data_IF_810543704344
#
_entry.id   IF_810543704344
#
_cell.length_a   1.000
_cell.length_b   1.000
_cell.length_c   1.000
_cell.angle_alpha   90.00
_cell.angle_beta   90.00
_cell.angle_gamma   90.00
#
_symmetry.space_group_name_H-M   'P 1'
#
loop_
_entity.id
_entity.type
_entity.pdbx_description
1 polymer ?
#
# COMPACT_ATOMS: atom_id res chain seq x y z
N UNK A 1 5.93 25.39 33.61
CA UNK A 1 6.09 26.12 32.11
C UNK A 1 6.26 25.45 30.85
N UNK A 2 7.54 24.58 30.82
CA UNK A 2 7.96 23.94 29.90
C UNK A 2 7.24 22.98 29.01
N UNK A 3 6.02 22.11 30.36
CA UNK A 3 5.21 21.19 29.27
C UNK A 3 4.11 21.59 28.22
N UNK A 4 3.88 22.76 28.43
CA UNK A 4 3.07 23.57 28.01
C UNK A 4 3.78 23.69 26.10
N UNK A 5 4.65 23.58 26.32
CA UNK A 5 5.62 24.40 24.41
C UNK A 5 5.77 23.15 24.03
N UNK A 6 5.83 21.62 24.45
CA UNK A 6 5.80 20.44 23.74
C UNK A 6 4.15 19.89 23.49
N UNK A 7 3.15 20.81 24.05
CA UNK A 7 2.33 19.82 23.60
C UNK A 7 1.45 21.26 22.29
N UNK A 8 1.99 22.28 22.66
CA UNK A 8 1.76 23.39 21.18
C UNK A 8 2.56 22.75 19.73
N UNK A 9 3.86 22.42 19.94
CA UNK A 9 4.71 22.22 19.18
C UNK A 9 3.98 20.70 18.71
N UNK A 10 3.42 19.73 19.11
CA UNK A 10 2.87 18.00 18.85
C UNK A 10 1.92 18.56 18.02
N UNK A 11 0.46 19.57 18.30
CA UNK A 11 -0.37 19.83 18.18
C UNK A 11 -0.18 20.77 16.78
N UNK A 12 0.91 21.46 16.45
CA UNK A 12 0.97 22.30 15.36
C UNK A 12 1.69 21.37 14.07
N UNK A 13 2.82 20.20 14.53
CA UNK A 13 3.07 19.14 13.52
C UNK A 13 2.17 18.54 13.33
N UNK A 14 1.37 18.05 13.74
CA UNK A 14 -0.42 17.19 13.85
C UNK A 14 -0.62 17.89 12.57
N UNK A 15 -1.20 19.51 12.67
CA UNK A 15 -1.74 20.54 11.96
C UNK A 15 -1.54 20.88 10.52
N UNK A 16 -0.13 20.72 10.66
CA UNK A 16 0.53 20.63 9.47
C UNK A 16 0.82 19.89 8.62
N UNK A 17 0.74 18.37 9.20
CA UNK A 17 0.68 16.96 8.63
C UNK A 17 -1.14 17.19 8.04
N UNK A 18 -2.03 17.54 8.64
CA UNK A 18 -3.27 16.87 8.00
C UNK A 18 -3.34 18.18 7.20
N UNK A 19 -2.65 19.65 7.21
CA UNK A 19 -3.03 20.53 6.29
C UNK A 19 -2.92 19.99 4.51
N UNK A 20 -1.25 19.21 4.83
CA UNK A 20 -0.50 19.23 3.38
C UNK A 20 -1.30 17.38 2.95
N UNK A 21 -1.77 17.13 4.18
CA UNK A 21 -2.91 15.78 3.68
C UNK A 21 -3.98 16.02 2.73
N UNK A 22 -4.91 17.02 3.66
CA UNK A 22 -6.36 17.38 3.45
C UNK A 22 -6.11 18.36 1.96
N UNK A 23 -4.82 19.24 1.63
CA UNK A 23 -4.23 19.78 0.96
C UNK A 23 -4.14 19.09 -0.82
N UNK A 24 -3.70 18.12 -0.35
CA UNK A 24 -3.62 16.95 -1.67
C UNK A 24 -5.30 16.37 -1.88
N UNK A 25 -5.88 16.03 -0.61
CA UNK A 25 -7.20 15.48 -0.92
C UNK A 25 -8.05 16.34 -1.39
N UNK A 26 -9.01 17.52 -1.32
CA UNK A 26 -9.23 18.47 -1.56
C UNK A 26 -8.89 19.14 -3.15
N UNK A 27 -8.02 19.37 -3.29
CA UNK A 27 -7.62 19.16 -4.66
C UNK A 27 -7.57 17.45 -5.33
N UNK A 28 -9.21 17.89 -5.61
CA UNK A 28 -9.09 16.56 -7.01
C UNK A 28 -8.59 16.93 -7.77
N UNK A 29 -6.98 16.02 -8.27
CA UNK A 29 -6.96 16.25 -9.56
C UNK A 29 -7.55 17.17 -10.68
N UNK A 30 -7.83 18.29 -10.69
CA UNK A 30 -8.08 18.36 -12.15
C UNK A 30 -7.04 18.51 -12.86
N UNK A 31 -7.56 17.27 -14.26
CA UNK A 31 -6.43 16.80 -14.86
C UNK A 31 -5.73 17.31 -15.53
N UNK A 32 -5.21 18.97 -15.09
CA UNK A 32 -4.31 19.76 -15.23
C UNK A 32 -2.79 20.11 -14.01
N UNK A 33 -3.24 19.19 -12.51
CA UNK A 33 -2.09 19.62 -11.72
C UNK A 33 -0.88 18.02 -11.96
N UNK A 34 -1.68 17.40 -12.11
CA UNK A 34 -0.61 15.82 -12.62
C UNK A 34 0.09 16.25 -14.15
N UNK A 35 -0.39 17.46 -15.12
CA UNK A 35 0.93 17.77 -15.93
C UNK A 35 2.26 18.29 -15.36
N UNK A 36 1.71 19.12 -14.10
CA UNK A 36 3.28 19.84 -13.20
C UNK A 36 4.03 18.83 -12.44
N UNK A 37 3.75 17.59 -12.42
CA UNK A 37 4.33 16.38 -11.76
C UNK A 37 5.06 15.84 -13.38
N UNK A 38 4.26 15.88 -14.37
CA UNK A 38 4.88 15.26 -15.82
C UNK A 38 6.26 15.65 -16.19
N UNK A 39 5.10 17.25 -16.23
CA UNK A 39 6.48 18.03 -16.66
C UNK A 39 8.16 18.60 -15.79
N UNK A 40 8.30 17.55 -15.04
CA UNK A 40 9.53 17.83 -14.41
C UNK A 40 10.49 16.50 -15.04
N UNK A 41 9.82 15.65 -16.01
CA UNK A 41 10.84 14.47 -16.94
C UNK A 41 11.46 15.97 -17.89
N UNK A 42 13.15 15.61 -17.31
CA UNK A 42 14.19 15.68 -18.11
C UNK A 42 14.17 15.49 -19.57
N UNK A 43 15.01 16.60 -20.19
CA UNK A 43 15.06 16.55 -21.48
C UNK A 43 16.15 15.95 -20.98
N UNK A 44 16.47 14.91 -22.12
CA UNK A 44 16.78 13.98 -22.50
C UNK A 44 16.98 12.54 -21.85
N UNK A 45 16.39 12.06 -21.87
CA UNK A 45 16.35 10.26 -21.51
C UNK A 45 16.93 9.66 -22.72
N UNK A 46 18.06 8.63 -22.53
CA UNK A 46 18.26 7.68 -23.23
C UNK A 46 16.99 6.78 -23.64
N UNK A 47 16.65 6.37 -24.73
CA UNK A 47 15.54 5.29 -24.85
C UNK A 47 15.83 3.67 -24.53
N UNK A 48 15.81 3.22 -23.89
CA UNK A 48 16.26 1.72 -23.73
C UNK A 48 14.78 0.49 -24.13
N UNK A 49 15.44 -0.36 -24.46
CA UNK A 49 13.94 -1.51 -24.47
C UNK A 49 13.88 -2.31 -23.09
N UNK A 50 15.53 -2.68 -22.82
CA UNK A 50 15.27 -3.13 -21.53
C UNK A 50 16.45 -3.16 -20.92
N UNK A 51 16.84 -3.33 -19.60
CA UNK A 51 18.24 -4.01 -18.67
C UNK A 51 17.83 -5.10 -17.92
N UNK A 52 18.50 -5.87 -18.39
CA UNK A 52 18.76 -7.41 -17.47
C UNK A 52 19.81 -7.63 -16.91
N UNK A 53 20.11 -7.97 -15.78
CA UNK A 53 21.51 -8.25 -15.06
C UNK A 53 21.25 -9.81 -14.15
N UNK A 54 22.26 -10.57 -14.35
CA UNK A 54 22.16 -11.28 -13.36
C UNK A 54 23.78 -12.06 -12.57
N UNK A 55 23.06 -11.45 -11.19
CA UNK A 55 24.60 -11.70 -10.17
C UNK A 55 24.96 -10.42 -10.10
N UNK A 56 26.20 -10.33 -9.27
CA UNK A 56 26.87 -9.10 -8.70
C UNK A 56 28.06 -8.87 -10.51
N UNK A 57 28.54 -9.86 -10.63
CA UNK A 57 29.46 -9.91 -11.86
C UNK A 57 29.05 -8.51 -12.77
N UNK A 58 27.73 -9.00 -13.90
CA UNK A 58 26.59 -8.44 -14.50
C UNK A 58 26.51 -7.17 -14.07
N UNK A 59 26.64 -7.06 -13.21
CA UNK A 59 25.93 -4.97 -12.35
C UNK A 59 27.36 -4.46 -12.50
N UNK A 60 28.13 -5.15 -11.82
CA UNK A 60 29.23 -4.42 -12.38
C UNK A 60 30.03 -3.94 -13.38
N UNK A 61 30.07 -4.87 -14.29
CA UNK A 61 30.31 -4.68 -15.97
C UNK A 61 29.22 -4.18 -16.50
N UNK A 62 28.02 -4.09 -16.78
CA UNK A 62 27.01 -3.25 -17.14
C UNK A 62 27.36 -1.89 -17.82
N UNK A 63 27.06 -1.57 -18.81
CA UNK A 63 27.70 0.30 -19.05
C UNK A 63 26.33 1.19 -18.69
N UNK A 64 25.10 0.59 -18.40
CA UNK A 64 23.96 1.42 -17.69
C UNK A 64 24.14 1.42 -16.71
N UNK A 65 24.68 0.93 -16.01
CA UNK A 65 25.14 0.99 -14.66
C UNK A 65 26.64 1.63 -13.57
N UNK A 66 26.37 2.83 -13.15
CA UNK A 66 27.30 3.67 -12.45
C UNK A 66 27.35 3.23 -11.08
N UNK A 67 28.41 3.78 -10.48
CA UNK A 67 28.78 3.45 -9.09
C UNK A 67 29.81 2.25 -8.76
N UNK A 68 29.60 1.55 -7.58
CA UNK A 68 30.59 1.00 -6.76
C UNK A 68 29.94 -0.53 -6.20
N UNK A 69 28.67 -0.67 -5.60
CA UNK A 69 28.44 -0.86 -4.85
C UNK A 69 28.17 -1.10 -3.40
N UNK A 70 28.77 0.38 -2.79
CA UNK A 70 28.27 0.49 -1.56
C UNK A 70 27.68 1.69 -1.40
N UNK A 71 26.64 1.52 0.05
CA UNK A 71 25.94 2.52 0.25
C UNK A 71 25.96 4.01 -0.05
N UNK A 72 27.67 4.21 0.00
CA UNK A 72 28.33 5.38 -0.29
C UNK A 72 28.18 5.78 -1.58
N UNK A 73 28.19 5.06 -2.21
CA UNK A 73 28.38 5.15 -3.83
C UNK A 73 27.31 3.82 -4.34
N UNK A 74 26.22 3.37 -4.35
CA UNK A 74 25.38 2.24 -5.11
C UNK A 74 25.72 2.15 -6.20
N UNK A 75 25.56 0.85 -6.86
CA UNK A 75 25.30 0.67 -8.02
C UNK A 75 23.86 1.59 -8.78
N UNK A 76 24.17 2.43 -9.71
CA UNK A 76 22.68 3.22 -10.17
C UNK A 76 22.47 2.84 -11.57
N UNK A 77 20.87 2.63 -11.48
CA UNK A 77 20.48 2.69 -12.74
C UNK A 77 19.55 4.09 -13.09
N UNK A 78 20.06 4.76 -14.03
CA UNK A 78 18.87 6.12 -13.80
C UNK A 78 18.74 7.10 -15.23
N UNK A 79 18.09 7.74 -14.70
CA UNK A 79 17.64 8.65 -16.32
C UNK A 79 17.29 8.13 -17.33
N UNK A 80 16.73 6.67 -17.47
CA UNK A 80 16.23 6.04 -18.54
C UNK A 80 14.86 6.40 -18.93
N UNK A 81 14.34 6.19 -20.16
CA UNK A 81 13.23 6.01 -19.88
C UNK A 81 13.08 4.41 -21.26
N UNK A 82 12.37 4.02 -20.45
CA UNK A 82 11.75 2.25 -21.35
C UNK A 82 10.48 2.31 -22.23
N UNK A 83 10.79 2.47 -23.53
CA UNK A 83 9.71 2.33 -24.05
C UNK A 83 9.83 1.36 -25.23
N UNK A 84 8.81 0.09 -25.38
CA UNK A 84 8.70 -0.66 -26.31
C UNK A 84 7.50 -1.13 -26.78
N UNK A 85 7.12 -2.29 -27.50
CA UNK A 85 5.98 -3.06 -27.52
C UNK A 85 5.96 -3.64 -25.55
N UNK A 86 4.22 -4.16 -25.63
CA UNK A 86 3.80 -4.88 -24.78
C UNK A 86 4.60 -6.25 -24.49
N UNK A 87 5.99 -6.48 -24.41
CA UNK A 87 6.43 -7.84 -24.02
C UNK A 87 7.92 -7.78 -22.94
N UNK A 88 7.84 -8.86 -22.21
CA UNK A 88 9.41 -8.92 -21.44
C UNK A 88 9.12 -8.16 -20.06
N UNK A 89 9.94 -7.75 -19.97
CA UNK A 89 10.45 -7.04 -17.94
C UNK A 89 11.51 -5.75 -18.56
N UNK A 90 11.12 -5.10 -18.06
CA UNK A 90 11.76 -3.83 -18.89
C UNK A 90 12.90 -3.66 -17.73
N UNK A 91 13.37 -3.75 -16.44
CA UNK A 91 14.24 -4.03 -15.98
C UNK A 91 14.19 -5.13 -15.27
N UNK A 92 15.15 -6.13 -15.42
CA UNK A 92 14.88 -7.21 -14.31
C UNK A 92 16.57 -7.46 -14.14
N UNK A 93 16.39 -8.03 -12.53
CA UNK A 93 17.64 -7.81 -11.81
C UNK A 93 17.62 -9.26 -10.51
N UNK A 94 18.40 -10.20 -10.93
CA UNK A 94 18.51 -11.41 -10.13
C UNK A 94 19.89 -11.49 -9.83
N UNK A 95 19.65 -12.43 -8.36
CA UNK A 95 21.08 -12.98 -7.74
C UNK A 95 21.79 -11.91 -7.43
N UNK A 96 21.39 -10.36 -6.89
CA UNK A 96 22.86 -10.05 -6.79
C UNK A 96 22.27 -9.12 -4.84
N UNK A 97 23.59 -9.25 -4.39
CA UNK A 97 23.45 -8.82 -2.84
C UNK A 97 23.63 -7.44 -2.37
N UNK A 98 23.98 -6.73 -3.91
CA UNK A 98 25.13 -5.35 -3.94
C UNK A 98 24.02 -4.85 -3.70
N UNK A 99 23.82 -3.14 -2.67
CA UNK A 99 23.27 -1.99 -2.85
C UNK A 99 22.94 -1.03 -4.17
N UNK A 100 21.98 -1.19 -4.43
CA UNK A 100 21.56 -0.48 -6.46
C UNK A 100 20.28 0.27 -5.98
N UNK A 101 20.45 1.14 -6.86
CA UNK A 101 19.32 2.30 -6.76
C UNK A 101 18.91 2.73 -8.70
N UNK A 102 17.59 2.23 -8.25
CA UNK A 102 16.54 2.68 -9.90
C UNK A 102 16.09 3.63 -9.55
N UNK A 103 16.67 4.78 -10.03
CA UNK A 103 15.86 6.55 -10.06
C UNK A 103 15.95 7.05 -10.83
N UNK A 104 14.39 8.07 -10.91
CA UNK A 104 14.30 8.91 -12.13
C UNK A 104 14.03 8.59 -13.42
N UNK A 105 12.95 7.04 -13.66
CA UNK A 105 12.86 6.33 -15.04
C UNK A 105 11.62 6.26 -14.95
N UNK A 106 11.28 6.81 -15.99
CA UNK A 106 10.23 6.09 -16.61
C UNK A 106 9.95 5.35 -17.21
N UNK A 107 8.92 4.28 -17.13
CA UNK A 107 8.90 2.59 -18.04
C UNK A 107 7.40 2.93 -18.22
N UNK A 108 6.88 2.77 -19.89
CA UNK A 108 5.76 2.75 -20.23
C UNK A 108 5.74 1.43 -20.91
N UNK A 109 4.62 1.18 -21.16
CA UNK A 109 3.66 -0.02 -22.17
C UNK A 109 4.61 -1.62 -21.64
N UNK A 110 4.31 -1.85 -20.85
CA UNK A 110 5.45 -3.24 -20.28
C UNK A 110 4.56 -4.41 -19.90
N UNK A 111 4.97 -5.79 -19.69
CA UNK A 111 4.14 -6.87 -19.24
C UNK A 111 4.75 -6.47 -18.05
N UNK A 112 5.78 -6.62 -17.22
CA UNK A 112 6.47 -6.42 -16.25
C UNK A 112 7.49 -5.08 -15.95
N UNK A 113 6.97 -4.00 -15.38
CA UNK A 113 8.38 -2.73 -15.63
C UNK A 113 9.55 -3.18 -14.53
N UNK A 114 9.54 -4.11 -13.18
CA UNK A 114 10.43 -4.30 -12.74
C UNK A 114 10.47 -5.65 -12.31
N UNK A 115 11.11 -6.77 -12.69
CA UNK A 115 11.19 -7.82 -11.88
C UNK A 115 12.64 -7.94 -11.42
N UNK A 116 12.48 -8.59 -10.00
CA UNK A 116 13.02 -8.63 -8.80
C UNK A 116 13.32 -10.15 -8.49
N UNK A 117 14.23 -10.80 -8.61
CA UNK A 117 14.80 -12.10 -7.73
C UNK A 117 15.98 -12.41 -7.52
N UNK A 118 15.72 -13.28 -6.01
CA UNK A 118 16.71 -13.10 -4.97
C UNK A 118 17.76 -12.10 -5.04
N UNK A 119 17.07 -11.07 -4.51
CA UNK A 119 17.87 -9.76 -4.28
C UNK A 119 17.41 -9.03 -2.91
N UNK A 120 19.17 -8.02 -2.86
CA UNK A 120 19.00 -7.39 -1.77
C UNK A 120 19.13 -6.28 -1.62
N UNK A 121 18.55 -5.13 -1.04
CA UNK A 121 20.00 -4.27 -0.56
C UNK A 121 19.19 -3.31 -1.90
N UNK A 122 18.04 -2.94 -2.16
CA UNK A 122 17.57 -1.80 -3.41
C UNK A 122 16.61 -0.95 -3.04
N UNK A 123 16.96 0.32 -3.80
CA UNK A 123 16.21 1.53 -3.07
C UNK A 123 15.90 1.61 -4.69
N UNK A 124 14.54 2.05 -4.60
CA UNK A 124 13.84 2.45 -6.35
C UNK A 124 13.08 4.08 -5.71
N UNK A 125 13.62 4.40 -6.56
CA UNK A 125 13.09 6.33 -6.53
C UNK A 125 12.56 7.27 -7.17
N UNK A 126 11.64 8.27 -7.29
CA UNK A 126 11.35 8.64 -8.17
C UNK A 126 10.92 8.48 -9.76
N UNK A 127 10.41 7.18 -9.84
CA UNK A 127 10.43 6.78 -11.15
C UNK A 127 8.69 6.40 -11.25
N UNK A 128 8.39 6.88 -12.45
CA UNK A 128 6.84 6.47 -12.72
C UNK A 128 6.89 5.57 -13.77
N UNK A 129 5.49 4.61 -13.82
CA UNK A 129 5.47 3.49 -14.55
C UNK A 129 4.10 3.58 -14.97
N UNK A 130 3.56 3.33 -16.30
CA UNK A 130 2.62 3.85 -16.61
C UNK A 130 2.22 2.75 -17.96
N UNK A 131 1.07 2.29 -17.78
CA UNK A 131 0.21 1.37 -18.79
C UNK A 131 0.98 -0.14 -18.87
N UNK A 132 0.42 -0.96 -17.84
CA UNK A 132 0.92 -1.96 -18.06
C UNK A 132 0.22 -3.08 -17.17
N UNK A 133 0.89 -4.36 -17.18
CA UNK A 133 0.11 -5.66 -16.44
C UNK A 133 0.96 -5.09 -15.13
N UNK A 134 2.21 -5.86 -14.08
CA UNK A 134 3.00 -5.47 -13.34
C UNK A 134 3.63 -4.78 -13.27
N UNK A 135 3.39 -3.63 -12.18
CA UNK A 135 4.46 -2.51 -12.32
C UNK A 135 6.13 -3.41 -11.14
N UNK A 136 5.59 -4.32 -10.51
CA UNK A 136 6.72 -4.79 -9.47
C UNK A 136 6.72 -6.15 -9.14
N UNK A 137 7.37 -6.96 -9.76
CA UNK A 137 7.38 -8.74 -9.67
C UNK A 137 8.74 -8.55 -8.21
N UNK A 138 8.73 -8.61 -7.22
CA UNK A 138 9.60 -9.10 -6.35
C UNK A 138 8.99 -10.49 -5.39
N UNK A 139 10.17 -11.15 -5.82
CA UNK A 139 10.42 -12.99 -5.73
C UNK A 139 11.98 -13.14 -4.49
N UNK A 140 11.28 -13.33 -3.67
CA UNK A 140 12.47 -13.67 -2.29
C UNK A 140 13.44 -12.83 -2.40
N UNK A 141 13.18 -11.19 -1.81
CA UNK A 141 13.22 -10.00 -1.90
C UNK A 141 14.20 -9.64 -0.47
N UNK A 142 15.16 -9.28 0.06
CA UNK A 142 15.25 -8.44 0.69
C UNK A 142 15.75 -7.43 1.06
N UNK A 143 15.15 -6.39 2.20
CA UNK A 143 15.64 -4.87 2.27
C UNK A 143 15.00 -4.27 1.02
N UNK A 144 14.25 -3.98 0.77
CA UNK A 144 13.18 -3.19 -0.05
C UNK A 144 12.99 -2.18 -0.25
N UNK A 145 13.25 -1.29 -0.62
CA UNK A 145 12.69 0.03 -0.31
C UNK A 145 12.38 0.66 -1.70
N UNK A 146 10.73 1.40 -1.94
CA UNK A 146 10.13 1.72 -3.17
C UNK A 146 9.61 3.07 -2.38
N UNK A 147 10.06 4.43 -3.32
CA UNK A 147 9.57 5.84 -2.08
C UNK A 147 9.66 6.41 -3.83
N UNK A 148 8.19 7.15 -3.56
CA UNK A 148 7.97 8.42 -4.89
C UNK A 148 7.75 7.21 -5.87
N UNK A 149 6.92 6.65 -5.97
CA UNK A 149 6.89 5.67 -6.98
C UNK A 149 5.47 6.08 -7.64
N UNK A 150 5.49 6.86 -8.56
CA UNK A 150 3.89 6.72 -9.48
C UNK A 150 3.46 5.71 -10.39
N UNK A 151 2.21 4.88 -10.39
CA UNK A 151 1.92 3.92 -11.33
C UNK A 151 1.01 4.27 -11.74
N UNK A 152 0.46 4.40 -12.99
CA UNK A 152 -0.73 4.80 -13.85
C UNK A 152 -1.03 3.10 -14.69
N UNK A 153 -2.57 3.23 -14.48
CA UNK A 153 -2.89 2.47 -15.73
C UNK A 153 -2.65 0.73 -15.60
N UNK A 154 -2.45 0.34 -14.13
CA UNK A 154 -2.11 -0.48 -13.99
C UNK A 154 -3.22 -2.01 -14.33
N UNK A 155 -2.84 -3.21 -15.21
CA UNK A 155 -4.09 -3.97 -15.27
C UNK A 155 -4.00 -5.27 -14.51
N UNK A 156 -2.67 -5.09 -14.45
CA UNK A 156 -2.37 -6.27 -12.91
C UNK A 156 -1.82 -5.65 -11.74
N UNK A 157 -1.27 -6.16 -11.46
CA UNK A 157 -0.24 -6.21 -9.68
C UNK A 157 0.84 -4.64 -9.92
N UNK A 158 0.08 -3.60 -9.18
CA UNK A 158 0.80 -2.24 -8.39
C UNK A 158 2.48 -3.27 -7.48
N UNK A 159 2.22 -3.51 -7.05
CA UNK A 159 3.17 -4.75 -6.65
C UNK A 159 3.22 -6.12 -5.41
N UNK A 160 3.63 -7.07 -6.41
CA UNK A 160 3.43 -8.39 -5.96
C UNK A 160 4.54 -8.63 -5.29
N UNK A 161 4.50 -9.12 -4.06
CA UNK A 161 5.37 -9.56 -2.91
C UNK A 161 5.94 -10.81 -2.94
N UNK A 162 6.45 -11.61 -2.95
CA UNK A 162 6.43 -12.73 -2.82
C UNK A 162 7.72 -13.80 -1.87
N UNK A 163 7.49 -14.37 -0.89
CA UNK A 163 8.85 -14.89 -0.42
C UNK A 163 9.78 -13.69 0.58
N UNK A 164 9.08 -12.58 0.67
CA UNK A 164 10.01 -11.84 1.09
C UNK A 164 9.91 -10.86 2.39
N UNK A 165 11.13 -10.56 2.61
CA UNK A 165 11.81 -9.59 4.23
C UNK A 165 11.71 -8.30 3.88
N UNK A 166 11.12 -7.63 4.95
CA UNK A 166 11.54 -6.12 4.98
C UNK A 166 11.57 -5.39 3.50
N UNK A 167 10.10 -5.16 2.78
CA UNK A 167 9.99 -4.54 2.10
C UNK A 167 9.15 -3.61 2.69
N UNK A 168 9.57 -1.94 2.06
CA UNK A 168 8.99 -0.61 2.46
C UNK A 168 8.57 0.18 0.71
N UNK A 169 7.13 0.34 1.26
CA UNK A 169 6.63 1.01 -0.22
C UNK A 169 6.08 2.39 0.90
N UNK A 170 6.93 3.45 0.49
CA UNK A 170 7.13 4.98 0.66
C UNK A 170 6.23 6.06 -0.02
N UNK A 171 5.09 7.14 0.38
CA UNK A 171 5.21 8.15 -0.25
C UNK A 171 5.02 7.55 -1.79
N UNK A 172 3.98 6.53 -2.00
CA UNK A 172 4.07 5.91 -3.86
C UNK A 172 2.53 6.29 -3.66
N UNK A 173 2.18 6.76 -5.13
CA UNK A 173 0.63 6.64 -5.70
C UNK A 173 0.69 5.52 -6.85
N UNK A 174 -0.42 4.86 -6.22
CA UNK A 174 -0.72 3.60 -7.50
C UNK A 174 -2.21 3.55 -8.09
N UNK A 175 -2.16 3.65 -9.40
CA UNK A 175 -3.83 3.95 -10.35
C UNK A 175 -3.55 2.72 -10.77
N UNK A 176 -4.74 1.58 -10.32
CA UNK A 176 -5.57 0.34 -11.19
C UNK A 176 -6.29 0.81 -12.27
N UNK A 177 -6.23 0.17 -13.08
CA UNK A 177 -7.82 0.37 -14.47
C UNK A 177 -8.87 0.01 -13.84
N UNK A 178 -8.93 -0.76 -13.06
CA UNK A 178 -10.13 -1.25 -12.24
C UNK A 178 -10.92 -2.64 -12.63
N UNK A 179 -10.91 -2.60 -13.85
CA UNK A 179 -11.44 -3.30 -14.81
C UNK A 179 -11.30 -4.77 -14.93
N UNK A 180 -10.47 -5.80 -14.09
CA UNK A 180 -10.22 -6.68 -14.37
C UNK A 180 -10.15 -7.19 -12.63
N UNK A 181 -10.50 -8.65 -12.49
CA UNK A 181 -10.25 -9.28 -10.58
C UNK A 181 -8.85 -9.48 -10.38
N UNK A 182 -7.86 -9.19 -11.44
CA UNK A 182 -6.31 -9.65 -11.14
C UNK A 182 -5.90 -7.72 -11.02
N UNK A 183 -6.82 -7.04 -11.22
CA UNK A 183 -6.00 -5.67 -10.61
C UNK A 183 -5.88 -5.72 -9.20
N UNK A 184 -4.79 -5.46 -8.71
CA UNK A 184 -4.27 -5.77 -7.54
C UNK A 184 -3.25 -4.50 -7.05
N UNK A 185 -3.72 -3.63 -5.90
CA UNK A 185 -2.24 -2.50 -5.78
C UNK A 185 -1.32 -3.05 -5.19
N UNK A 186 -1.69 -3.92 -4.32
CA UNK A 186 -0.06 -4.90 -3.41
C UNK A 186 -0.68 -6.74 -3.32
N UNK A 187 -0.12 -7.26 -3.76
CA UNK A 187 -0.75 -8.45 -3.64
C UNK A 187 0.75 -8.95 -2.81
N UNK A 188 0.83 -9.38 -1.74
CA UNK A 188 2.19 -10.25 -0.78
C UNK A 188 1.79 -11.57 -0.44
N UNK A 189 2.48 -12.41 -0.46
CA UNK A 189 2.60 -13.83 0.20
C UNK A 189 3.64 -14.33 0.55
N UNK A 190 3.37 -14.85 1.71
CA UNK A 190 4.51 -15.74 2.68
C UNK A 190 5.48 -14.74 2.84
N UNK A 191 5.45 -13.93 3.42
CA UNK A 191 5.95 -12.40 3.22
C UNK A 191 6.16 -11.95 4.80
N UNK A 192 7.38 -11.30 5.00
CA UNK A 192 7.25 -10.46 6.53
C UNK A 192 8.30 -9.17 6.14
N UNK A 193 7.26 -8.51 7.50
CA UNK A 193 7.39 -7.28 7.74
C UNK A 193 7.49 -6.60 6.68
N UNK A 194 5.90 -6.25 6.05
CA UNK A 194 5.70 -5.42 4.56
C UNK A 194 5.31 -4.17 5.41
N UNK A 195 5.42 -3.17 5.27
CA UNK A 195 5.52 -1.60 5.14
C UNK A 195 4.92 -0.99 4.35
N UNK A 196 4.21 -0.14 4.43
CA UNK A 196 3.15 0.63 3.74
C UNK A 196 2.95 1.99 4.32
N UNK A 197 3.51 3.43 3.93
CA UNK A 197 3.49 3.81 4.51
C UNK A 197 3.10 5.36 3.68
N UNK A 198 1.89 6.68 4.20
CA UNK A 198 2.10 7.44 3.37
C UNK A 198 1.27 7.60 1.54
N UNK A 199 1.15 6.75 1.17
CA UNK A 199 0.98 5.94 0.11
C UNK A 199 -0.72 6.42 -0.50
N UNK A 200 -1.04 6.36 -1.53
CA UNK A 200 -2.27 6.37 -1.93
C UNK A 200 -2.46 5.38 -3.09
N UNK A 201 -3.77 4.53 -3.20
CA UNK A 201 -4.38 3.70 -4.00
C UNK A 201 -5.61 4.00 -4.35
N UNK A 202 -5.49 4.13 -5.73
CA UNK A 202 -7.08 3.90 -6.08
C UNK A 202 -7.11 3.12 -7.14
N UNK A 203 -8.86 2.65 -7.82
CA UNK A 203 -8.73 2.16 -8.63
C UNK A 203 -8.59 0.78 -8.98
N UNK A 204 -8.10 0.16 -7.74
CA UNK A 204 -7.71 -1.29 -8.16
C UNK A 204 -9.70 -2.26 -7.55
N UNK A 205 -8.99 -3.86 -8.33
CA UNK A 205 -10.15 -4.61 -7.80
C UNK A 205 -9.78 -5.09 -6.40
N UNK A 206 -8.95 -5.19 -6.01
CA UNK A 206 -8.41 -5.07 -3.99
C UNK A 206 -6.93 -3.71 -4.56
N UNK A 207 -7.21 -3.00 -3.62
CA UNK A 207 -6.00 -2.12 -2.78
C UNK A 207 -4.95 -2.96 -2.60
N UNK A 208 -5.51 -4.24 -1.50
CA UNK A 208 -4.33 -4.45 -0.76
C UNK A 208 -5.06 -6.00 -0.50
N UNK A 209 -4.00 -7.16 -0.93
CA UNK A 209 -4.30 -8.79 -0.51
C UNK A 209 -3.02 -9.12 -0.05
N UNK A 210 -3.26 -10.33 1.02
CA UNK A 210 -2.12 -10.46 2.07
C UNK A 210 -2.40 -12.01 2.11
N UNK A 211 -1.48 -12.80 1.82
CA UNK A 211 -2.34 -14.39 1.89
C UNK A 211 -0.77 -14.86 3.09
N UNK A 212 -0.50 -15.28 4.44
CA UNK A 212 0.67 -15.61 4.86
C UNK A 212 1.63 -14.80 5.17
N UNK A 213 1.19 -13.62 5.72
CA UNK A 213 1.95 -12.42 6.13
C UNK A 213 2.28 -12.03 7.39
N UNK A 214 3.24 -11.83 7.82
CA UNK A 214 3.50 -11.38 9.41
C UNK A 214 4.11 -9.99 9.60
N UNK A 215 3.81 -9.26 10.48
CA UNK A 215 4.29 -8.00 11.20
C UNK A 215 3.98 -7.10 9.97
N UNK A 216 2.88 -6.85 9.64
CA UNK A 216 2.29 -5.81 8.32
C UNK A 216 2.80 -4.62 9.17
N UNK A 217 2.95 -3.30 8.31
CA UNK A 217 2.67 -2.09 8.91
C UNK A 217 2.22 -0.93 8.14
N UNK A 218 0.58 -0.62 7.86
CA UNK A 218 -0.16 0.29 6.76
C UNK A 218 -0.11 1.74 8.34
N UNK A 219 0.25 2.89 7.34
CA UNK A 219 -0.15 4.23 7.94
C UNK A 219 0.05 5.26 7.11
N UNK A 220 -0.57 6.40 7.97
CA UNK A 220 -1.24 7.46 6.95
C UNK A 220 -1.47 6.87 5.23
N UNK A 221 -2.10 6.04 5.15
CA UNK A 221 -2.37 5.82 4.09
C UNK A 221 -3.71 6.01 3.32
N UNK A 222 -4.20 6.88 2.04
CA UNK A 222 -5.21 6.95 1.46
C UNK A 222 -5.97 5.61 0.34
N UNK A 223 -6.95 5.22 0.91
CA UNK A 223 -7.78 3.70 -0.46
C UNK A 223 -8.52 4.56 -0.42
N UNK A 224 -9.03 4.37 -1.95
CA UNK A 224 -10.36 4.69 -2.76
C UNK A 224 -10.89 4.43 -3.44
N UNK A 225 -12.09 4.01 -4.02
CA UNK A 225 -12.53 3.96 -5.68
C UNK A 225 -13.04 4.89 -6.09
N UNK A 226 -13.05 5.26 -7.36
CA UNK A 226 -13.91 5.90 -7.98
C UNK A 226 -15.41 4.92 -9.44
N UNK A 227 -14.51 3.85 -9.32
CA UNK A 227 -16.31 3.03 -9.86
C UNK A 227 -16.59 1.67 -9.11
N UNK A 228 -17.43 0.87 -9.36
CA UNK A 228 -17.92 0.18 -8.51
C UNK A 228 -17.10 -0.79 -8.62
N UNK A 229 -16.27 -1.96 -7.66
CA UNK A 229 -16.11 -2.89 -7.91
C UNK A 229 -16.87 -4.14 -8.21
N UNK A 230 -15.93 -5.20 -9.55
CA UNK A 230 -16.65 -6.38 -10.27
C UNK A 230 -17.22 -6.94 -9.27
N UNK A 231 -16.50 -7.26 -8.03
CA UNK A 231 -16.84 -8.86 -7.18
C UNK A 231 -17.04 -8.41 -5.12
N UNK A 232 -17.70 -8.87 -4.15
CA UNK A 232 -18.45 -8.93 -3.16
C UNK A 232 -17.06 -8.44 -2.17
N UNK A 233 -15.78 -8.91 -3.04
CA UNK A 233 -14.63 -9.57 -1.48
C UNK A 233 -14.37 -7.90 -1.57
N UNK A 234 -13.76 -7.69 0.31
CA UNK A 234 -13.16 -6.40 0.67
C UNK A 234 -11.74 -5.81 -0.05
N UNK A 235 -11.95 -4.57 -0.43
CA UNK A 235 -10.78 -3.40 -0.80
C UNK A 235 -9.42 -3.58 -0.01
N UNK A 236 -9.38 -4.12 1.17
CA UNK A 236 -7.70 -4.29 2.19
C UNK A 236 -8.26 -6.11 2.61
N UNK A 237 -7.88 -6.71 1.94
CA UNK A 237 -7.89 -8.22 2.25
C UNK A 237 -6.68 -8.95 2.58
N UNK A 238 -6.76 -9.27 4.29
CA UNK A 238 -5.83 -9.94 5.02
C UNK A 238 -6.28 -11.40 5.05
N UNK A 239 -5.83 -12.36 4.73
CA UNK A 239 -5.90 -13.47 4.73
C UNK A 239 -4.85 -14.89 5.05
N UNK A 240 -5.20 -16.16 5.33
CA UNK A 240 -4.44 -17.63 6.04
C UNK A 240 -3.36 -16.50 6.80
N UNK A 241 -3.55 -17.15 8.26
CA UNK A 241 -1.94 -17.24 8.84
C UNK A 241 -1.12 -15.91 8.76
N UNK A 242 -2.30 -14.68 8.32
CA UNK A 242 -1.48 -13.12 8.49
C UNK A 242 -1.05 -12.67 10.03
N UNK A 243 -0.38 -12.47 10.56
CA UNK A 243 -0.20 -11.82 11.51
C UNK A 243 0.55 -10.49 12.02
N UNK A 244 0.13 -10.11 13.24
CA UNK A 244 1.01 -8.87 13.81
C UNK A 244 0.80 -8.10 13.01
N UNK A 245 -0.24 -7.53 12.45
CA UNK A 245 -0.95 -6.54 12.16
C UNK A 245 -1.22 -5.63 12.41
N UNK A 246 -0.02 -4.22 12.29
CA UNK A 246 -0.77 -2.57 12.47
C UNK A 246 -1.11 -1.80 11.48
N UNK A 247 -2.73 -1.76 11.68
CA UNK A 247 -3.23 -0.92 10.70
C UNK A 247 -3.72 0.72 11.50
N UNK A 248 -3.05 1.67 11.16
CA UNK A 248 -3.67 2.96 12.26
C UNK A 248 -2.96 4.54 11.25
N UNK A 249 -4.22 5.10 11.08
CA UNK A 249 -3.95 6.69 10.68
C UNK A 249 -3.79 6.65 9.32
N UNK A 250 -4.92 5.45 8.81
CA UNK A 250 -5.66 5.39 7.06
C UNK A 250 -6.36 5.77 6.67
N UNK A 251 -6.69 5.99 5.73
CA UNK A 251 -7.97 6.86 5.30
C UNK A 251 -8.89 5.68 4.31
N UNK A 252 -10.07 5.37 4.39
CA UNK A 252 -10.65 4.50 3.39
C UNK A 252 -11.88 5.21 3.12
N UNK A 253 -12.41 5.54 2.10
CA UNK A 253 -13.47 6.02 1.50
C UNK A 253 -13.95 5.65 0.06
N UNK A 254 -15.49 6.07 0.45
CA UNK A 254 -15.99 5.75 -1.22
C UNK A 254 -15.97 4.13 -1.42
N UNK A 255 -15.81 3.21 -1.17
CA UNK A 255 -15.24 1.29 -1.24
C UNK A 255 -16.94 0.76 -1.46
N UNK A 256 -17.02 0.15 -2.64
CA UNK A 256 -18.35 -0.61 -2.67
C UNK A 256 -18.63 -1.65 -2.18
N UNK A 257 -17.76 -1.89 -1.57
CA UNK A 257 -17.85 -3.40 -0.29
C UNK A 257 -16.84 -2.98 0.40
N UNK A 258 -17.07 -4.15 1.15
CA UNK A 258 -15.70 -4.31 2.65
C UNK A 258 -14.66 -3.32 2.49
N UNK A 259 -14.31 -2.42 3.51
CA UNK A 259 -13.32 -1.96 3.49
C UNK A 259 -11.88 -2.52 3.93
N UNK A 260 -11.76 -2.93 5.11
CA UNK A 260 -10.91 -4.14 5.47
C UNK A 260 -11.54 -5.34 5.69
N UNK A 261 -10.97 -6.28 5.14
CA UNK A 261 -11.80 -8.05 5.29
C UNK A 261 -10.35 -8.91 6.00
N UNK A 262 -10.75 -9.76 7.05
CA UNK A 262 -9.79 -10.22 7.44
C UNK A 262 -10.43 -11.88 7.94
N UNK A 263 -9.31 -12.59 7.35
CA UNK A 263 -9.63 -13.86 7.67
C UNK A 263 -8.91 -14.99 8.38
N UNK A 264 -8.81 -15.70 8.91
CA UNK A 264 -8.37 -16.86 9.43
C UNK A 264 -6.73 -16.36 10.46
N UNK A 265 -7.05 -15.01 11.06
CA UNK A 265 -5.73 -13.99 10.89
C UNK A 265 -5.60 -13.66 12.57
N UNK A 266 -4.58 -13.40 13.20
CA UNK A 266 -3.98 -13.02 14.74
C UNK A 266 -3.65 -11.96 14.68
N UNK A 267 -3.93 -11.42 16.39
CA UNK A 267 -2.77 -9.83 16.77
C UNK A 267 -3.18 -8.32 15.76
N UNK A 268 -4.59 -8.21 15.52
CA UNK A 268 -4.52 -7.26 15.06
C UNK A 268 -4.60 -5.74 15.83
N UNK A 269 -3.91 -4.90 15.55
CA UNK A 269 -4.32 -3.61 15.83
C UNK A 269 -4.53 -2.16 15.07
N UNK A 270 -5.93 -2.06 14.83
CA UNK A 270 -6.61 -0.79 14.12
C UNK A 270 -7.04 -0.03 14.63
N UNK A 271 -6.46 1.13 14.40
CA UNK A 271 -6.54 1.83 15.38
C UNK A 271 -6.03 3.97 15.03
N UNK A 272 -7.01 4.67 15.18
CA UNK A 272 -6.71 5.88 14.23
C UNK A 272 -7.18 6.54 12.90
N UNK A 273 -7.95 5.42 12.30
CA UNK A 273 -8.61 5.28 11.21
C UNK A 273 -9.65 5.72 10.69
N UNK A 274 -9.50 6.88 9.49
CA UNK A 274 -11.22 6.79 9.26
C UNK A 274 -11.68 6.44 7.87
N UNK A 275 -12.80 5.73 8.21
CA UNK A 275 -13.54 5.04 7.06
C UNK A 275 -15.01 5.59 7.18
N UNK A 276 -14.85 5.84 5.94
CA UNK A 276 -16.17 6.69 5.24
C UNK A 276 -17.17 6.45 4.26
N UNK A 277 -18.13 6.45 3.77
CA UNK A 277 -18.87 5.87 2.61
C UNK A 277 -18.91 4.33 2.44
N UNK A 278 -18.49 3.57 3.10
CA UNK A 278 -18.10 1.83 2.99
C UNK A 278 -18.70 1.26 3.37
N UNK A 279 -19.40 0.24 2.16
CA UNK A 279 -20.73 -0.63 2.69
C UNK A 279 -20.62 -1.50 4.43
N UNK A 280 -19.35 -2.24 4.40
CA UNK A 280 -18.76 -2.77 5.44
C UNK A 280 -17.45 -1.97 5.80
N UNK A 281 -17.12 -1.20 7.18
CA UNK A 281 -15.98 -0.45 6.74
C UNK A 281 -14.78 -1.63 7.52
N UNK A 282 -15.48 -2.80 8.69
CA UNK A 282 -14.42 -3.94 8.62
C UNK A 282 -15.35 -4.85 8.28
N UNK A 283 -14.86 -6.04 8.18
CA UNK A 283 -15.79 -7.73 7.71
C UNK A 283 -14.71 -8.43 7.83
N UNK A 284 -14.98 -9.32 9.13
CA UNK A 284 -14.29 -10.41 9.77
C UNK A 284 -15.02 -12.22 9.05
N UNK A 285 -14.78 -12.38 8.23
CA UNK A 285 -15.70 -13.82 7.62
C UNK A 285 -15.19 -15.46 8.12
N UNK A 286 -14.39 -15.49 8.75
CA UNK A 286 -13.78 -16.76 9.33
C UNK A 286 -13.45 -16.08 10.57
N UNK A 287 -13.53 -16.71 12.25
CA UNK A 287 -13.13 -16.32 13.21
C UNK A 287 -11.61 -16.66 13.25
N UNK A 288 -11.35 -15.46 13.52
CA UNK A 288 -9.97 -15.04 13.54
C UNK A 288 -9.22 -16.08 14.85
N UNK A 289 -7.98 -16.15 14.96
CA UNK A 289 -7.97 -17.07 15.95
C UNK A 289 -7.14 -16.31 16.97
N UNK A 290 -7.47 -15.51 17.12
CA UNK A 290 -7.31 -14.54 18.71
C UNK A 290 -7.04 -12.91 18.27
N UNK A 291 -6.96 -11.98 19.11
CA UNK A 291 -6.78 -10.44 19.63
C UNK A 291 -6.81 -9.59 18.19
N UNK A 292 -8.02 -9.06 18.51
CA UNK A 292 -7.80 -7.31 17.87
C UNK A 292 -8.67 -6.72 18.49
N UNK A 293 -7.52 -5.27 18.39
CA UNK A 293 -7.72 -4.27 18.90
C UNK A 293 -8.51 -3.11 18.02
N UNK A 294 -9.40 -3.13 18.26
CA UNK A 294 -10.14 -1.73 17.02
C UNK A 294 -10.51 -0.61 17.94
N UNK A 295 -9.72 0.20 17.80
CA UNK A 295 -10.14 1.42 18.90
C UNK A 295 -9.31 2.92 18.20
N UNK A 296 -10.20 3.96 18.72
CA UNK A 296 -9.90 5.80 18.29
C UNK A 296 -10.37 5.57 16.70
N UNK A 297 -11.04 4.84 16.64
CA UNK A 297 -11.34 4.85 14.68
C UNK A 297 -12.60 6.06 14.83
N UNK A 298 -12.56 6.49 14.00
CA UNK A 298 -13.71 7.77 13.05
C UNK A 298 -14.56 6.61 11.63
N UNK A 299 -15.66 6.04 11.82
CA UNK A 299 -16.57 5.30 11.33
C UNK A 299 -17.73 6.59 10.85
N UNK A 300 -17.79 6.39 9.33
CA UNK A 300 -19.25 7.41 9.23
C UNK A 300 -19.95 6.92 8.13
N UNK A 301 -21.45 6.54 7.91
CA UNK A 301 -21.69 5.72 6.89
C UNK A 301 -21.20 4.79 6.72
N UNK A 302 -21.01 3.65 7.28
CA UNK A 302 -20.22 2.30 7.21
C UNK A 302 -20.48 0.69 8.61
N UNK A 303 -20.65 0.01 7.88
CA UNK A 303 -21.26 -0.95 8.81
C UNK A 303 -19.58 -1.78 9.84
N UNK A 304 -19.70 -1.74 10.76
CA UNK A 304 -18.45 -3.40 11.41
C UNK A 304 -19.32 -4.70 11.12
N UNK A 305 -19.06 -5.08 10.35
CA UNK A 305 -19.23 -6.47 10.04
C UNK A 305 -18.61 -7.81 11.37
N UNK A 306 -18.75 -8.05 12.50
CA UNK A 306 -17.67 -8.65 13.11
C UNK A 306 -18.38 -10.17 13.36
N UNK A 307 -17.61 -11.70 12.88
CA UNK A 307 -18.28 -12.57 12.75
C UNK A 307 -17.11 -14.09 13.38
N UNK A 308 -17.69 -14.36 14.07
CA UNK A 308 -16.79 -15.45 15.33
C UNK A 308 -14.91 -15.11 16.13
N UNK A 309 -15.67 -13.74 16.69
CA UNK A 309 -14.37 -13.48 17.41
C UNK A 309 -14.11 -14.00 18.64
N UNK A 310 -12.50 -14.23 18.93
CA UNK A 310 -12.48 -14.86 20.41
C UNK A 310 -12.36 -13.94 21.46
N UNK A 311 -11.47 -13.03 20.96
CA UNK A 311 -11.25 -11.57 22.03
C UNK A 311 -11.05 -10.57 20.98
N UNK A 312 -12.11 -9.65 21.07
CA UNK A 312 -12.39 -8.70 20.57
C UNK A 312 -12.28 -7.25 21.74
N UNK A 313 -11.88 -6.72 21.15
CA UNK A 313 -11.81 -4.92 22.22
C UNK A 313 -12.17 -3.61 21.24
N UNK A 314 -13.50 -3.22 20.97
CA UNK A 314 -13.58 -2.40 20.48
C UNK A 314 -13.97 -1.12 21.31
N UNK A 315 -12.82 0.01 21.09
CA UNK A 315 -13.28 1.03 21.99
C UNK A 315 -12.78 2.51 21.52
N UNK A 316 -13.16 3.27 22.23
CA UNK A 316 -13.01 4.89 21.83
C UNK A 316 -13.52 5.58 20.22
N UNK A 317 -14.01 4.59 19.57
CA UNK A 317 -14.52 5.17 18.19
C UNK A 317 -15.81 5.72 18.36
N UNK A 318 -15.81 6.65 17.36
CA UNK A 318 -16.52 7.89 16.88
C UNK A 318 -17.23 7.22 15.59
N UNK A 319 -18.70 6.59 16.02
CA UNK A 319 -19.72 6.20 15.13
C UNK A 319 -20.40 7.25 14.39
N UNK A 320 -21.07 7.51 13.32
CA UNK A 320 -21.87 8.54 13.03
C UNK A 320 -22.29 7.98 11.65
N UNK A 321 -24.19 7.37 11.59
CA UNK A 321 -24.89 6.59 10.84
C UNK A 321 -23.77 5.52 10.49
N UNK A 322 -23.57 4.71 11.32
CA UNK A 322 -23.01 3.38 11.00
C UNK A 322 -23.50 2.76 12.60
N UNK A 323 -23.31 1.01 12.09
CA UNK A 323 -23.78 -0.26 12.74
C UNK A 323 -22.42 -0.68 13.44
N UNK A 324 -22.51 -1.63 13.81
CA UNK A 324 -21.64 -2.69 14.63
C UNK A 324 -22.66 -3.74 14.63
N UNK A 325 -22.28 -4.90 13.87
CA UNK A 325 -23.44 -6.00 13.85
C UNK A 325 -22.13 -7.01 14.66
N UNK A 326 -22.43 -8.05 15.61
CA UNK A 326 -21.72 -9.17 16.19
C UNK A 326 -22.42 -10.12 15.61
N UNK A 327 -21.69 -11.19 15.40
CA UNK A 327 -22.52 -12.63 15.52
C UNK A 327 -20.89 -13.63 15.66
N UNK A 328 -21.69 -14.95 16.20
CA UNK A 328 -20.83 -15.86 17.08
C UNK A 328 -19.87 -15.22 17.31
N UNK A 329 -19.24 -14.10 18.19
CA UNK A 329 -18.28 -13.90 18.69
C UNK A 329 -18.37 -14.16 20.05
N UNK A 330 -17.36 -14.83 21.06
CA UNK A 330 -16.87 -14.55 22.42
C UNK A 330 -16.08 -13.39 22.29
N UNK A 331 -16.24 -12.79 24.31
CA UNK A 331 -15.50 -12.17 24.30
C UNK A 331 -15.29 -10.72 23.81
N UNK A 332 -16.22 -10.52 23.63
CA UNK A 332 -17.05 -9.03 22.74
C UNK A 332 -16.38 -8.28 24.43
N UNK A 333 -15.42 -6.79 24.31
CA UNK A 333 -15.63 -6.00 25.36
C UNK A 333 -15.69 -4.38 24.27
N UNK A 334 -16.73 -3.58 24.74
CA UNK A 334 -17.04 -2.64 23.98
C UNK A 334 -17.02 -1.40 25.05
N UNK A 335 -16.14 -0.54 25.03
CA UNK A 335 -15.99 0.39 25.89
C UNK A 335 -16.02 2.14 25.17
N UNK A 336 -16.80 2.88 26.24
CA UNK A 336 -16.29 4.05 25.61
C UNK A 336 -16.09 4.85 23.79
N UNK A 337 -17.44 3.81 23.45
CA UNK A 337 -17.53 4.47 22.04
C UNK A 337 -18.92 5.50 21.69
N UNK A 338 -18.52 6.44 21.16
CA UNK A 338 -19.61 7.27 20.82
C UNK A 338 -20.62 7.17 19.66
N UNK A 339 -21.84 7.09 19.92
CA UNK A 339 -22.54 7.21 18.86
C UNK A 339 -23.42 7.80 18.54
N UNK A 340 -23.66 8.06 16.95
CA UNK A 340 -24.63 9.28 16.18
C UNK A 340 -25.33 9.04 15.35
N UNK A 341 -26.63 8.56 15.69
CA UNK A 341 -27.29 7.46 14.81
C UNK A 341 -26.82 6.43 14.50
N UNK A 342 -26.30 5.71 15.04
CA UNK A 342 -25.43 4.38 15.18
C UNK A 342 -26.12 3.43 16.15
N UNK A 343 -25.78 2.14 16.08
CA UNK A 343 -26.43 1.28 17.15
C UNK A 343 -25.79 -0.20 16.57
N UNK A 344 -25.59 -0.75 18.00
CA UNK A 344 -25.07 -2.12 18.47
C UNK A 344 -26.18 -3.36 17.91
N UNK A 345 -25.77 -4.41 17.22
CA UNK A 345 -26.75 -5.63 16.73
C UNK A 345 -25.63 -6.61 17.40
N UNK A 346 -26.05 -7.70 18.46
CA UNK A 346 -25.53 -8.59 18.88
C UNK A 346 -26.07 -9.92 18.37
#
# INVERSE_FOLDING_TARGET
>A
MQDKHYYVIFLLSEIFINIIFTGFIIFEPSETSTDLFHKRCISTSESLVSISIDGNYELQSNSKVTGNGTWSNPYTIENYEFSGAYSGNRIEIQNTNKPLVIQNCTIQNFTTAIYIQNVSNVEIINSSFINGTDAFDLSNVNDIKITIAILRGIEGKGFKIKNSFNVTIFNSSAQGIGETYDCEGIKAFDSKKIALKYSTFWNFHKSCFFTNVSYCYFRYNHFFLTYEALDWDGELQLEEDTDNVIFEHNFLQNMTYNGLEIYKSKNYTIQFNTIENVNAGLRMVKPPLSDIRFKNNTIKFAELNINGTINLNISGNDITNGSINLSNSSRVRIDHNNFCNGFIVV
#
